data_IF_191731546433
#
_entry.id   IF_191731546433
#
_cell.length_a   1.000
_cell.length_b   1.000
_cell.length_c   1.000
_cell.angle_alpha   90.00
_cell.angle_beta   90.00
_cell.angle_gamma   90.00
#
_symmetry.space_group_name_H-M   'P 1'
#
loop_
_entity.id
_entity.type
_entity.pdbx_description
1 polymer ?
#
# COMPACT_ATOMS: atom_id res chain seq x y z
N UNK A 1 7.39 10.34 23.98
CA UNK A 1 7.87 10.36 22.54
C UNK A 1 5.99 10.81 21.57
N UNK A 2 5.71 11.31 21.11
CA UNK A 2 4.92 11.21 20.00
C UNK A 2 5.04 10.10 19.00
N UNK A 3 4.69 9.43 18.64
CA UNK A 3 4.78 7.98 18.15
C UNK A 3 4.39 8.93 16.92
N UNK A 4 4.93 8.48 15.96
CA UNK A 4 4.73 9.40 14.35
C UNK A 4 3.70 8.25 14.04
N UNK A 5 2.60 9.44 13.09
CA UNK A 5 1.33 7.73 12.82
C UNK A 5 2.24 7.58 11.49
N UNK A 6 1.80 5.81 11.19
CA UNK A 6 2.65 5.64 10.21
C UNK A 6 1.66 5.52 8.82
N UNK A 7 2.20 6.19 7.88
CA UNK A 7 1.26 5.96 6.63
C UNK A 7 1.31 4.62 6.15
N UNK A 8 0.36 4.09 5.73
CA UNK A 8 0.15 2.45 5.13
C UNK A 8 0.22 3.48 3.19
N UNK A 9 0.93 2.20 3.01
CA UNK A 9 0.76 2.51 1.41
C UNK A 9 1.05 0.68 0.45
N UNK A 10 0.19 0.97 -0.56
CA UNK A 10 -0.28 0.12 -1.89
C UNK A 10 0.84 0.03 -2.92
N UNK A 11 1.46 -0.97 -2.67
CA UNK A 11 2.06 -1.05 -3.89
C UNK A 11 1.72 -1.97 -4.85
N UNK A 12 1.80 -1.78 -5.92
CA UNK A 12 0.69 -2.73 -7.18
C UNK A 12 2.24 -2.71 -8.64
N UNK A 13 1.98 -4.08 -8.71
CA UNK A 13 3.16 -4.22 -9.85
C UNK A 13 2.20 -4.80 -10.74
N UNK A 14 1.54 -4.48 -11.76
CA UNK A 14 0.88 -4.82 -12.80
C UNK A 14 1.39 -6.00 -13.92
N UNK A 15 2.97 -6.43 -13.81
CA UNK A 15 3.14 -6.91 -14.49
C UNK A 15 2.84 -8.28 -13.79
N UNK A 16 3.78 -8.44 -12.52
CA UNK A 16 3.29 -9.73 -11.96
C UNK A 16 2.10 -10.23 -11.28
N UNK A 17 1.11 -9.35 -11.33
CA UNK A 17 -0.31 -8.84 -10.37
C UNK A 17 0.03 -9.62 -9.00
N UNK A 18 0.91 -8.36 -8.42
CA UNK A 18 1.65 -8.27 -6.77
C UNK A 18 1.10 -6.97 -6.31
N UNK A 19 -0.33 -7.06 -5.12
CA UNK A 19 -0.98 -6.25 -4.98
C UNK A 19 0.08 -6.46 -2.94
N UNK A 20 0.44 -4.99 -2.40
CA UNK A 20 1.30 -5.61 -1.24
C UNK A 20 0.89 -4.06 -0.21
N UNK A 21 0.24 -4.27 1.10
CA UNK A 21 0.58 -3.02 1.70
C UNK A 21 1.79 -2.94 2.69
N UNK A 22 2.10 -1.34 2.59
CA UNK A 22 3.23 -1.46 3.41
C UNK A 22 3.15 -0.11 4.66
N UNK A 23 3.72 -0.22 5.81
CA UNK A 23 4.25 0.72 6.55
C UNK A 23 5.36 1.72 5.42
N UNK A 24 5.48 2.87 5.64
CA UNK A 24 6.67 3.78 5.63
C UNK A 24 7.97 3.29 6.16
N UNK A 25 7.70 2.70 7.17
CA UNK A 25 8.97 2.19 7.54
C UNK A 25 9.72 0.73 7.10
N UNK A 26 8.42 0.14 6.46
CA UNK A 26 8.63 -1.28 5.39
C UNK A 26 8.94 -0.90 4.39
N UNK A 27 8.91 -0.01 3.84
CA UNK A 27 9.38 0.70 2.67
C UNK A 27 10.30 1.18 2.49
N UNK A 28 11.24 1.71 3.55
CA UNK A 28 12.62 1.97 3.84
C UNK A 28 13.73 1.04 4.36
N UNK A 29 13.15 0.20 4.50
CA UNK A 29 14.45 -0.63 5.50
C UNK A 29 14.04 -2.33 5.41
N UNK A 30 12.96 -2.69 5.01
CA UNK A 30 12.69 -4.04 4.66
C UNK A 30 12.48 -4.64 2.75
N UNK A 31 12.62 -5.88 2.62
CA UNK A 31 12.83 -5.91 1.10
C UNK A 31 11.18 -5.78 0.46
N UNK A 32 10.68 -5.23 1.10
CA UNK A 32 9.14 -4.81 0.14
C UNK A 32 9.65 -4.29 -1.48
N UNK A 33 9.72 -3.55 -1.63
CA UNK A 33 10.60 -3.12 -2.55
C UNK A 33 11.14 -4.38 -3.57
N UNK A 34 11.55 -4.99 -2.86
CA UNK A 34 12.40 -5.88 -3.77
C UNK A 34 11.42 -7.21 -3.94
N UNK A 35 10.11 -7.18 -2.55
CA UNK A 35 9.46 -8.67 -2.81
C UNK A 35 8.80 -8.08 -3.87
N UNK A 36 7.84 -6.98 -4.19
CA UNK A 36 7.21 -6.57 -5.65
C UNK A 36 7.46 -6.25 -6.78
N UNK A 37 8.66 -5.48 -6.31
CA UNK A 37 9.35 -5.19 -7.92
C UNK A 37 10.55 -6.32 -8.36
N UNK A 38 11.22 -6.60 -7.45
CA UNK A 38 12.52 -7.40 -7.83
C UNK A 38 13.88 -6.20 -7.78
N UNK A 39 13.78 -5.32 -7.29
CA UNK A 39 14.38 -4.37 -7.47
C UNK A 39 15.01 -4.49 -5.91
N UNK A 40 16.62 -3.32 -5.98
CA UNK A 40 16.66 -3.37 -4.36
C UNK A 40 15.98 -2.17 -3.94
N UNK A 41 15.60 -0.83 -4.14
CA UNK A 41 15.05 -0.01 -3.46
C UNK A 41 14.33 0.90 -4.31
N UNK A 42 13.97 2.20 -4.20
CA UNK A 42 13.05 2.81 -4.44
C UNK A 42 13.84 3.70 -5.71
N UNK A 43 15.00 4.07 -5.86
CA UNK A 43 15.87 4.45 -6.83
C UNK A 43 15.94 3.66 -8.04
N UNK A 44 16.18 1.93 -7.64
CA UNK A 44 15.96 1.32 -8.58
C UNK A 44 14.84 1.17 -9.26
N UNK A 45 13.45 0.98 -8.64
CA UNK A 45 12.13 1.44 -9.26
C UNK A 45 11.51 2.66 -10.11
N UNK A 46 12.17 3.71 -9.74
CA UNK A 46 12.20 5.00 -10.24
C UNK A 46 13.33 4.85 -11.71
N UNK A 47 14.16 4.06 -11.36
CA UNK A 47 15.29 3.76 -12.79
C UNK A 47 14.66 2.70 -13.60
N UNK A 48 13.35 1.80 -12.88
CA UNK A 48 12.63 0.34 -14.00
C UNK A 48 11.57 0.77 -14.49
N UNK A 49 10.52 1.66 -13.86
CA UNK A 49 9.83 2.97 -14.83
C UNK A 49 10.46 3.63 -15.76
N UNK A 50 11.31 4.39 -15.83
CA UNK A 50 12.05 4.76 -16.99
C UNK A 50 12.25 4.21 -17.53
N UNK A 51 12.78 2.88 -17.65
CA UNK A 51 14.06 2.26 -18.44
C UNK A 51 13.11 0.80 -19.31
N UNK A 52 12.44 0.15 -17.83
CA UNK A 52 11.59 -0.99 -18.21
C UNK A 52 10.70 -1.11 -19.04
N UNK A 53 10.28 -1.17 -20.44
CA UNK A 53 9.56 -1.33 -21.35
C UNK A 53 8.13 -2.13 -21.13
N UNK A 54 8.46 -3.40 -20.95
CA UNK A 54 7.75 -4.29 -20.23
C UNK A 54 7.12 -3.57 -19.16
N UNK A 55 7.55 -3.31 -18.17
CA UNK A 55 6.89 -2.58 -17.21
C UNK A 55 5.94 -1.27 -17.25
N UNK A 56 6.33 -0.73 -18.12
CA UNK A 56 5.90 0.42 -18.58
C UNK A 56 4.42 0.07 -19.28
N UNK A 57 4.45 -0.93 -20.00
CA UNK A 57 3.49 -1.48 -20.80
C UNK A 57 2.22 -1.46 -19.81
N UNK A 58 2.57 -2.52 -18.95
CA UNK A 58 2.09 -3.07 -17.94
C UNK A 58 0.90 -2.32 -17.01
N UNK A 59 2.30 -0.92 -16.87
CA UNK A 59 1.41 -0.05 -15.61
C UNK A 59 -0.12 0.83 -16.34
N UNK A 60 0.81 1.42 -17.77
CA UNK A 60 0.14 1.94 -18.91
C UNK A 60 -1.06 1.14 -18.78
N UNK A 61 -1.15 -0.11 -19.52
CA UNK A 61 -2.41 -0.72 -19.29
C UNK A 61 -3.30 -0.82 -18.31
N UNK A 62 -2.58 -1.16 -17.44
CA UNK A 62 -3.59 -1.13 -15.76
C UNK A 62 -3.82 0.21 -15.50
N UNK A 63 -3.56 1.31 -15.65
CA UNK A 63 -4.05 2.63 -15.26
C UNK A 63 -4.86 3.27 -16.57
N UNK A 64 -4.96 2.57 -18.18
CA UNK A 64 -5.09 3.37 -19.31
C UNK A 64 -4.75 4.76 -18.95
N UNK A 65 -3.33 4.58 -19.00
CA UNK A 65 -2.21 6.14 -19.12
C UNK A 65 -1.34 5.77 -20.37
N UNK A 66 -0.53 7.20 -20.39
CA UNK A 66 0.36 7.23 -21.46
C UNK A 66 1.96 6.91 -20.67
N UNK A 67 2.92 6.36 -21.85
CA UNK A 67 4.31 6.66 -20.69
C UNK A 67 4.97 7.87 -20.41
N UNK A 68 4.51 9.05 -20.71
CA UNK A 68 4.43 10.14 -20.63
C UNK A 68 3.68 10.53 -19.56
N UNK A 69 2.83 10.08 -18.76
CA UNK A 69 2.43 10.25 -17.16
C UNK A 69 2.75 9.09 -16.56
N UNK A 70 3.76 8.43 -16.84
CA UNK A 70 4.09 7.24 -15.88
C UNK A 70 5.06 7.97 -14.61
N UNK A 71 4.71 7.77 -13.04
CA UNK A 71 5.64 8.06 -12.26
C UNK A 71 5.49 7.20 -11.29
N UNK A 72 6.43 7.28 -10.32
CA UNK A 72 6.29 6.27 -8.76
C UNK A 72 4.73 6.25 -8.37
N UNK A 73 4.23 7.36 -8.27
CA UNK A 73 2.84 7.47 -7.25
C UNK A 73 1.72 6.40 -8.37
N UNK A 74 2.08 5.96 -9.18
CA UNK A 74 1.59 4.99 -9.89
C UNK A 74 1.49 3.40 -9.27
N UNK A 75 2.43 2.98 -8.94
CA UNK A 75 2.39 2.14 -8.43
C UNK A 75 3.24 1.76 -6.77
N UNK A 76 3.46 2.80 -6.50
CA UNK A 76 3.81 2.98 -4.54
C UNK A 76 2.32 4.28 -4.42
N UNK A 77 1.37 4.02 -4.26
CA UNK A 77 0.48 5.48 -3.58
C UNK A 77 0.23 5.35 -2.28
N UNK A 78 -0.73 6.46 -1.54
CA UNK A 78 -1.03 5.70 -0.07
C UNK A 78 -2.48 5.09 -0.21
N UNK A 79 -2.73 4.18 0.63
CA UNK A 79 -3.31 3.53 0.78
C UNK A 79 -5.20 3.82 0.91
N UNK A 80 -6.50 3.92 0.31
CA UNK A 80 -7.37 4.74 0.39
C UNK A 80 -8.04 3.72 1.50
N UNK A 81 -8.87 4.24 2.02
CA UNK A 81 -9.78 3.46 3.24
C UNK A 81 -10.87 2.41 2.58
N UNK A 82 -11.25 2.46 1.10
CA UNK A 82 -11.92 1.24 0.30
C UNK A 82 -10.67 -0.02 0.41
N UNK A 83 -9.39 0.57 -0.17
CA UNK A 83 -8.28 -0.87 -0.21
C UNK A 83 -8.27 -1.65 0.88
N UNK A 84 -8.18 -0.72 2.19
CA UNK A 84 -8.46 -1.14 3.38
C UNK A 84 -8.94 -2.25 3.64
N UNK A 85 -10.23 -2.17 3.48
CA UNK A 85 -11.85 -2.81 3.42
C UNK A 85 -11.29 -4.35 2.54
N UNK A 86 -10.95 -3.59 1.75
CA UNK A 86 -10.30 -4.93 0.81
C UNK A 86 -9.56 -6.36 1.38
N UNK A 87 -8.24 -5.27 2.11
CA UNK A 87 -7.49 -6.16 3.00
C UNK A 87 -7.98 -6.56 4.33
N UNK A 88 -8.79 -6.31 4.84
CA UNK A 88 -9.94 -6.56 5.80
C UNK A 88 -10.54 -8.13 5.31
N UNK A 89 -10.97 -7.88 4.38
CA UNK A 89 -12.06 -9.13 3.76
C UNK A 89 -10.49 -10.43 3.34
N UNK A 90 -9.79 -10.41 2.61
CA UNK A 90 -8.71 -11.03 2.24
C UNK A 90 -7.86 -11.88 4.06
N UNK A 91 -8.00 -11.03 4.69
CA UNK A 91 -7.47 -11.58 6.26
C UNK A 91 -8.27 -12.22 6.89
N UNK A 92 -9.78 -11.93 6.23
CA UNK A 92 -11.15 -12.25 7.25
C UNK A 92 -11.15 -13.69 6.70
N UNK A 93 -11.08 -14.29 4.90
CA UNK A 93 -11.29 -15.65 4.32
C UNK A 93 -9.63 -15.84 4.93
N UNK A 94 -8.67 -16.14 5.10
CA UNK A 94 -7.91 -16.47 5.61
C UNK A 94 -7.59 -16.70 7.44
N UNK A 95 -7.99 -16.01 8.02
CA UNK A 95 -8.61 -16.10 9.44
C UNK A 95 -9.65 -17.67 9.86
N UNK A 96 -10.18 -17.56 8.77
CA UNK A 96 -11.00 -18.84 8.73
C UNK A 96 -12.41 -18.14 9.79
N UNK A 97 -12.81 -17.06 9.81
CA UNK A 97 -13.63 -16.04 10.71
C UNK A 97 -13.23 -15.86 12.27
N UNK A 98 -12.13 -16.13 12.57
CA UNK A 98 -11.61 -15.56 13.78
C UNK A 98 -11.36 -13.89 13.81
N UNK A 99 -11.28 -13.46 15.37
CA UNK A 99 -11.05 -12.02 15.38
C UNK A 99 -9.23 -11.53 14.35
N UNK A 100 -9.28 -10.73 13.59
CA UNK A 100 -8.34 -10.00 12.81
C UNK A 100 -7.12 -9.63 13.62
N UNK A 101 -5.74 -10.14 14.08
CA UNK A 101 -5.44 -8.84 15.15
C UNK A 101 -4.98 -7.49 14.22
N UNK A 102 -5.04 -6.73 14.66
CA UNK A 102 -4.25 -5.31 14.33
C UNK A 102 -3.49 -5.07 13.12
N UNK A 103 -3.74 -5.27 11.86
CA UNK A 103 -3.15 -5.60 11.17
C UNK A 103 -1.15 -4.56 10.55
N UNK A 104 -1.83 -3.21 11.13
CA UNK A 104 -0.55 -2.17 11.49
C UNK A 104 -1.17 -1.51 12.50
N UNK A 105 -0.46 -0.40 12.54
CA UNK A 105 -0.58 0.28 14.37
C UNK A 105 -1.69 0.40 14.64
N UNK A 106 -2.41 0.78 16.11
CA UNK A 106 -3.82 1.01 16.32
C UNK A 106 -3.89 2.57 15.33
N UNK A 107 -3.60 3.35 15.13
CA UNK A 107 -3.92 5.09 14.66
C UNK A 107 -2.87 4.80 13.15
N UNK A 108 -3.68 5.05 11.83
CA UNK A 108 -2.70 5.45 11.01
C UNK A 108 -2.54 6.42 9.84
N UNK A 109 -2.27 6.57 8.90
CA UNK A 109 -2.92 7.81 7.80
C UNK A 109 -3.17 6.83 6.65
N UNK A 110 -3.89 7.24 6.23
CA UNK A 110 -4.50 7.04 4.88
C UNK A 110 -4.65 8.15 3.91
N UNK A 111 -5.31 7.64 2.72
CA UNK A 111 -5.19 8.70 1.66
C UNK A 111 -6.28 10.03 2.30
N UNK A 112 -7.42 9.53 2.66
CA UNK A 112 -8.66 10.21 3.22
C UNK A 112 -8.37 10.99 4.81
N UNK A 113 -7.15 10.47 5.55
CA UNK A 113 -7.25 11.09 6.96
C UNK A 113 -6.35 10.02 7.86
N UNK A 114 -6.96 10.12 9.15
CA UNK A 114 -6.07 9.25 10.44
C UNK A 114 -7.03 8.85 10.92
N UNK A 115 -6.49 7.30 10.64
CA UNK A 115 -7.88 6.25 11.08
C UNK A 115 -7.35 5.18 12.19
N UNK A 116 -8.32 4.95 13.10
CA UNK A 116 -7.80 4.31 14.42
C UNK A 116 -8.34 2.85 14.16
N UNK A 117 -7.93 2.04 14.84
CA UNK A 117 -8.38 0.46 14.96
C UNK A 117 -9.43 0.16 15.67
N UNK A 118 -10.29 0.15 15.32
CA UNK A 118 -11.66 -0.59 16.05
C UNK A 118 -11.65 -2.18 16.31
N UNK A 119 -11.79 -2.61 17.61
CA UNK A 119 -10.89 -4.10 17.88
C UNK A 119 -12.06 -5.04 17.78
N UNK A 120 -13.32 -3.98 18.03
CA UNK A 120 -14.98 -5.03 17.87
C UNK A 120 -15.38 -5.10 16.63
N UNK A 121 -15.00 -4.22 15.60
CA UNK A 121 -15.48 -4.62 14.58
C UNK A 121 -14.01 -5.12 13.39
N UNK A 122 -13.19 -5.07 13.91
CA UNK A 122 -11.52 -5.57 13.50
C UNK A 122 -11.58 -4.35 12.22
N UNK A 123 -11.55 -3.28 12.46
CA UNK A 123 -11.72 -2.10 11.21
C UNK A 123 -10.95 -1.03 11.43
N UNK A 124 -10.55 -0.37 11.19
CA UNK A 124 -10.02 1.07 10.96
C UNK A 124 -10.98 1.86 10.34
N UNK A 125 -11.54 3.23 11.63
CA UNK A 125 -12.60 3.57 11.87
C UNK A 125 -12.01 5.38 11.34
N UNK A 126 -12.49 6.43 10.72
CA UNK A 126 -11.81 8.06 10.96
C UNK A 126 -11.53 8.04 12.22
N UNK A 127 -10.72 8.53 12.69
CA UNK A 127 -10.51 9.79 14.07
C UNK A 127 -10.78 10.88 13.75
N UNK A 128 -11.48 11.38 14.45
CA UNK A 128 -12.02 12.49 14.69
C UNK A 128 -11.41 13.82 14.91
N UNK A 129 -10.13 13.54 15.60
CA UNK A 129 -9.29 14.43 16.33
C UNK A 129 -8.39 15.44 15.01
N UNK A 130 -8.83 15.75 14.06
CA UNK A 130 -8.58 16.48 13.09
C UNK A 130 -10.27 17.63 12.48
N UNK A 131 -10.78 18.01 13.48
CA UNK A 131 -11.87 19.41 13.34
C UNK A 131 -11.36 20.32 14.49
#
# INVERSE_FOLDING_TARGET
MKKEIDTIYILENPEKNIIKFATGYQLKYDDTIKDVFGVACINDLEMMIQFNKPFQDSICANKNISVKNLSLNQVIRIASKKELLQLRVELLEQSGNLSIPCPFDSVIQLQEGIFRWDEQNSSYILDQLGA
#
